data_IF_467923057525
#
_entry.id   IF_467923057525
#
_cell.length_a   1.000
_cell.length_b   1.000
_cell.length_c   1.000
_cell.angle_alpha   90.00
_cell.angle_beta   90.00
_cell.angle_gamma   90.00
#
_symmetry.space_group_name_H-M   'P 1'
#
loop_
_entity.id
_entity.type
_entity.pdbx_description
1 polymer ?
#
# COMPACT_ATOMS: atom_id res chain seq x y z
N UNK A 1 -11.82 -9.66 -19.12
CA UNK A 1 -10.55 -9.22 -19.60
C UNK A 1 -9.20 -9.03 -18.91
N UNK A 2 -8.20 -9.73 -18.95
CA UNK A 2 -7.25 -9.78 -18.10
C UNK A 2 -6.50 -8.76 -18.79
N UNK A 3 -6.07 -7.81 -18.44
CA UNK A 3 -4.91 -6.86 -19.17
C UNK A 3 -3.80 -7.86 -18.90
N UNK A 4 -3.44 -7.94 -19.85
CA UNK A 4 -2.37 -8.69 -20.11
C UNK A 4 -1.10 -7.74 -20.05
N UNK A 5 -0.37 -8.27 -18.47
CA UNK A 5 0.49 -6.79 -18.20
C UNK A 5 1.68 -7.03 -18.87
N UNK A 6 2.57 -6.17 -18.96
CA UNK A 6 3.72 -6.33 -19.77
C UNK A 6 5.00 -7.10 -19.61
N UNK A 7 5.90 -7.83 -19.83
CA UNK A 7 6.88 -8.05 -19.07
C UNK A 7 7.80 -7.30 -18.88
N UNK A 8 8.16 -7.53 -17.31
CA UNK A 8 9.08 -6.75 -16.72
C UNK A 8 10.11 -6.21 -17.41
N UNK A 9 11.19 -7.38 -17.76
CA UNK A 9 12.05 -8.03 -18.86
C UNK A 9 12.05 -7.77 -20.27
N UNK A 10 10.91 -7.40 -20.75
CA UNK A 10 10.88 -7.25 -22.43
C UNK A 10 10.47 -5.73 -22.00
N UNK A 11 10.97 -4.29 -21.39
CA UNK A 11 10.67 -2.91 -21.32
C UNK A 11 12.34 -2.57 -22.12
N UNK A 12 12.48 -1.86 -22.85
CA UNK A 12 13.38 -1.49 -24.05
C UNK A 12 13.77 0.05 -22.88
N UNK A 13 15.84 -0.13 -22.84
CA UNK A 13 16.40 0.30 -22.38
C UNK A 13 15.72 0.55 -20.85
N UNK A 14 15.91 1.71 -20.18
CA UNK A 14 15.47 2.59 -18.86
C UNK A 14 16.16 1.52 -17.71
N UNK A 15 17.41 1.20 -18.37
CA UNK A 15 18.71 0.76 -16.85
C UNK A 15 18.29 1.03 -15.49
N UNK A 16 18.37 2.47 -15.25
CA UNK A 16 18.66 2.41 -14.06
C UNK A 16 17.16 2.72 -13.55
N UNK A 17 15.76 2.97 -14.20
CA UNK A 17 14.63 2.91 -13.51
C UNK A 17 14.72 1.24 -13.11
N UNK A 18 14.93 0.27 -13.74
CA UNK A 18 14.87 -0.72 -14.18
C UNK A 18 15.51 -1.78 -12.63
N UNK A 19 16.66 -1.07 -12.23
CA UNK A 19 17.37 -1.15 -11.51
C UNK A 19 16.66 -0.85 -9.92
N UNK A 20 16.85 0.46 -10.30
CA UNK A 20 15.91 1.30 -8.75
C UNK A 20 14.69 0.49 -8.52
N UNK A 21 13.85 -0.17 -9.22
CA UNK A 21 12.86 -0.95 -8.54
C UNK A 21 12.94 -2.19 -8.31
N UNK A 22 14.12 -3.26 -9.01
CA UNK A 22 14.57 -4.27 -8.50
C UNK A 22 15.43 -4.55 -7.36
N UNK A 23 15.88 -3.13 -6.56
CA UNK A 23 16.35 -2.52 -5.37
C UNK A 23 15.46 -2.52 -4.23
N UNK A 24 14.74 -1.64 -4.45
CA UNK A 24 13.57 -1.44 -3.57
C UNK A 24 12.45 -2.80 -3.39
N UNK A 25 12.70 -3.26 -4.70
CA UNK A 25 11.93 -4.96 -4.39
C UNK A 25 12.59 -5.67 -3.40
N UNK A 26 13.58 -5.64 -3.71
CA UNK A 26 14.88 -6.61 -2.57
C UNK A 26 15.00 -5.47 -0.80
N UNK A 27 15.01 -4.60 -1.25
CA UNK A 27 15.30 -4.00 0.44
C UNK A 27 14.55 -2.60 0.15
N UNK A 28 13.27 -2.60 0.76
CA UNK A 28 12.43 -1.31 1.03
C UNK A 28 12.92 0.03 1.85
N UNK A 29 13.90 -0.62 2.31
CA UNK A 29 14.56 0.40 3.25
C UNK A 29 15.63 1.33 2.97
N UNK A 30 15.60 0.99 1.33
CA UNK A 30 16.22 2.19 0.37
C UNK A 30 15.42 2.99 0.17
N UNK A 31 14.25 3.25 0.91
CA UNK A 31 12.93 4.51 0.67
C UNK A 31 12.10 3.80 -0.32
N UNK A 32 11.53 5.34 -1.05
CA UNK A 32 10.63 5.49 -1.98
C UNK A 32 11.66 5.63 -3.37
N UNK A 33 11.14 5.08 -4.72
CA UNK A 33 11.76 5.14 -5.65
C UNK A 33 11.56 6.33 -6.77
N UNK A 34 11.81 7.83 -7.17
CA UNK A 34 11.81 8.78 -7.19
C UNK A 34 11.88 8.71 -9.26
N UNK A 35 10.94 8.80 -10.00
CA UNK A 35 10.96 8.32 -11.26
C UNK A 35 11.04 9.54 -11.81
N UNK A 36 11.96 10.36 -12.50
CA UNK A 36 11.44 11.08 -13.47
C UNK A 36 11.23 10.57 -15.41
N UNK A 37 10.87 12.02 -15.44
CA UNK A 37 10.54 11.27 -17.34
C UNK A 37 9.16 12.22 -17.66
N UNK A 38 9.07 12.25 -19.36
CA UNK A 38 8.39 12.35 -19.41
C UNK A 38 6.67 11.49 -19.93
N UNK A 39 5.35 12.33 -20.22
CA UNK A 39 4.38 11.22 -20.83
C UNK A 39 4.29 9.88 -21.47
N UNK A 40 4.78 8.44 -21.09
CA UNK A 40 4.75 7.70 -22.43
C UNK A 40 6.04 6.97 -22.13
N UNK A 41 6.62 7.12 -21.36
CA UNK A 41 8.42 6.64 -21.28
C UNK A 41 8.27 5.57 -20.39
N UNK A 42 7.13 4.58 -20.30
CA UNK A 42 6.90 3.10 -19.80
C UNK A 42 6.64 3.35 -18.37
N UNK A 43 6.65 4.36 -17.52
CA UNK A 43 7.08 4.86 -15.73
C UNK A 43 6.10 3.49 -15.51
N UNK A 44 4.65 4.02 -15.35
CA UNK A 44 3.91 3.35 -14.94
C UNK A 44 3.64 1.56 -15.27
N UNK A 45 3.99 1.67 -16.47
CA UNK A 45 4.12 0.20 -17.13
C UNK A 45 5.13 -0.91 -16.74
N UNK A 46 6.64 -0.30 -15.86
CA UNK A 46 7.45 -0.80 -15.75
C UNK A 46 7.64 -1.26 -13.95
N UNK A 47 6.21 -0.74 -13.06
CA UNK A 47 5.76 -0.59 -11.78
C UNK A 47 4.85 -2.10 -12.17
N UNK A 48 4.17 -1.95 -12.86
CA UNK A 48 3.31 -2.65 -13.19
C UNK A 48 3.75 -4.28 -13.64
N UNK A 49 4.90 -4.14 -14.53
CA UNK A 49 5.69 -5.49 -14.69
C UNK A 49 6.28 -6.03 -13.86
N UNK A 50 6.81 -5.19 -12.93
CA UNK A 50 7.62 -5.44 -11.93
C UNK A 50 6.56 -6.48 -10.74
N UNK A 51 5.50 -5.82 -10.61
CA UNK A 51 4.61 -6.54 -9.69
C UNK A 51 4.29 -8.04 -9.93
N UNK A 52 3.94 -7.97 -11.13
CA UNK A 52 3.24 -9.19 -11.92
C UNK A 52 4.62 -10.40 -11.87
N UNK A 53 5.65 -10.16 -12.01
CA UNK A 53 7.28 -10.83 -11.59
C UNK A 53 7.76 -11.08 -10.50
N UNK A 54 7.49 -10.44 -8.96
CA UNK A 54 7.10 -10.77 -7.70
C UNK A 54 6.98 -11.71 -7.34
N UNK A 55 7.57 -12.59 -6.01
CA UNK A 55 6.31 -13.74 -6.01
C UNK A 55 5.24 -13.69 -5.21
N UNK A 56 4.67 -14.67 -5.37
CA UNK A 56 2.64 -14.64 -5.02
C UNK A 56 2.95 -14.04 -3.31
N UNK A 57 1.91 -13.28 -2.97
CA UNK A 57 1.84 -13.46 -1.60
C UNK A 57 0.71 -13.87 -0.87
N UNK A 58 1.08 -14.82 0.03
CA UNK A 58 0.08 -15.48 1.22
C UNK A 58 -0.47 -14.60 2.05
N UNK A 59 -1.83 -14.05 1.94
CA UNK A 59 -2.28 -13.11 2.88
C UNK A 59 -4.24 -14.06 3.39
N UNK A 60 -4.64 -12.83 4.69
CA UNK A 60 -6.07 -13.57 4.58
C UNK A 60 -6.73 -12.65 3.58
N UNK A 61 -7.96 -13.45 3.32
CA UNK A 61 -8.87 -13.37 2.45
C UNK A 61 -9.95 -12.18 2.62
N UNK A 62 -10.12 -11.04 1.94
CA UNK A 62 -10.89 -10.02 2.55
C UNK A 62 -10.26 -8.98 3.21
N UNK A 63 -8.55 -9.19 4.07
CA UNK A 63 -8.37 -8.54 4.73
C UNK A 63 -7.59 -7.19 4.26
N UNK A 64 -8.48 -5.82 4.51
CA UNK A 64 -7.89 -4.60 3.61
C UNK A 64 -5.97 -4.50 4.05
N UNK A 65 -6.01 -5.08 5.14
CA UNK A 65 -4.16 -5.23 5.45
C UNK A 65 -3.34 -5.68 4.96
N UNK A 66 -4.24 -6.72 4.06
CA UNK A 66 -3.40 -7.55 3.76
C UNK A 66 -2.48 -8.53 4.97
N UNK A 67 -3.32 -8.58 5.69
CA UNK A 67 -2.64 -9.84 7.49
C UNK A 67 -1.88 -10.94 6.97
N UNK A 68 -1.03 -11.87 7.54
CA UNK A 68 -0.50 -13.04 6.93
C UNK A 68 -0.76 -13.88 8.35
N UNK A 69 -0.74 -14.80 8.71
CA UNK A 69 -0.87 -15.95 10.06
C UNK A 69 0.41 -15.88 10.19
N UNK A 70 0.45 -16.49 11.25
CA UNK A 70 1.71 -16.74 11.99
C UNK A 70 2.65 -15.30 12.34
N UNK A 71 1.98 -14.33 12.04
CA UNK A 71 2.47 -12.71 12.80
C UNK A 71 1.70 -12.40 13.73
N UNK A 72 1.42 -12.78 14.81
CA UNK A 72 0.22 -12.43 15.98
C UNK A 72 0.59 -10.60 16.05
N UNK A 73 1.76 -10.40 16.18
CA UNK A 73 1.83 -9.24 16.05
C UNK A 73 1.12 -7.85 15.23
N UNK A 74 1.51 -8.40 13.66
CA UNK A 74 0.93 -7.59 12.94
C UNK A 74 -0.48 -8.01 12.11
N UNK A 75 -1.70 -8.39 13.00
CA UNK A 75 -2.76 -8.78 12.43
C UNK A 75 -3.40 -6.92 12.99
N UNK A 76 -4.17 -6.98 12.00
CA UNK A 76 -5.28 -5.61 12.26
C UNK A 76 -6.25 -6.33 13.00
N UNK A 77 -7.25 -5.73 13.92
CA UNK A 77 -8.33 -5.84 15.05
C UNK A 77 -9.08 -6.61 14.33
N UNK A 78 -9.35 -6.93 13.20
CA UNK A 78 -10.89 -7.84 12.87
C UNK A 78 -10.31 -9.06 12.21
N UNK A 79 -8.72 -9.17 12.08
CA UNK A 79 -8.34 -10.51 11.80
C UNK A 79 -7.59 -11.11 13.43
N UNK A 80 -6.86 -10.05 14.11
CA UNK A 80 -6.83 -10.53 15.66
C UNK A 80 -8.23 -11.37 16.64
N UNK A 81 -8.88 -10.38 16.58
CA UNK A 81 -10.57 -10.89 17.17
C UNK A 81 -11.13 -11.91 16.11
N UNK A 82 -10.71 -12.31 15.15
CA UNK A 82 -10.82 -13.75 14.85
C UNK A 82 -10.22 -14.92 15.00
N UNK A 83 -9.01 -14.71 15.13
CA UNK A 83 -7.92 -15.40 16.29
C UNK A 83 -8.16 -15.60 17.28
N UNK A 84 -8.68 -14.93 18.05
CA UNK A 84 -8.73 -14.91 19.42
C UNK A 84 -10.23 -15.66 19.95
N UNK A 85 -11.30 -15.32 18.73
CA UNK A 85 -12.57 -16.32 18.76
C UNK A 85 -12.26 -17.99 18.88
N UNK A 86 -11.05 -18.32 18.17
CA UNK A 86 -10.48 -19.82 17.41
C UNK A 86 -10.85 -19.78 16.13
N UNK A 87 -11.40 -19.06 15.06
CA UNK A 87 -11.74 -18.93 13.94
C UNK A 87 -10.20 -19.18 13.00
N UNK A 88 -10.79 -20.02 12.14
CA UNK A 88 -9.39 -20.11 11.51
C UNK A 88 -9.55 -19.18 10.37
N UNK A 89 -8.27 -17.99 9.97
CA UNK A 89 -8.49 -17.40 8.98
C UNK A 89 -7.88 -17.43 7.59
N UNK A 90 -9.34 -17.27 6.78
CA UNK A 90 -9.08 -18.31 4.85
C UNK A 90 -8.02 -17.06 4.49
N UNK A 91 -7.31 -18.12 3.69
CA UNK A 91 -6.18 -17.62 2.84
C UNK A 91 -6.66 -17.72 1.58
N UNK A 92 -5.49 -16.47 0.52
CA UNK A 92 -5.36 -16.43 -0.68
C UNK A 92 -4.07 -15.99 -1.16
N UNK A 93 -3.72 -16.45 -1.76
CA UNK A 93 -2.32 -16.38 -2.94
C UNK A 93 -3.32 -15.46 -4.23
N UNK A 94 -1.89 -14.35 -4.26
CA UNK A 94 -1.85 -13.61 -5.84
C UNK A 94 -0.63 -12.71 -5.73
N UNK A 95 -0.76 -12.07 -6.97
CA UNK A 95 0.33 -11.73 -7.14
C UNK A 95 0.30 -9.74 -6.35
N UNK A 96 1.26 -9.00 -6.58
CA UNK A 96 1.33 -8.26 -5.82
C UNK A 96 0.62 -6.94 -6.16
N UNK A 97 -0.43 -6.23 -5.18
CA UNK A 97 -1.33 -5.48 -6.00
C UNK A 97 -0.19 -3.89 -6.55
N UNK A 98 -0.55 -2.96 -7.54
CA UNK A 98 -0.27 -2.24 -7.55
C UNK A 98 -1.25 -1.39 -7.09
N UNK A 99 -1.90 -0.61 -6.26
CA UNK A 99 -2.29 0.72 -5.58
C UNK A 99 -1.96 2.34 -5.91
N UNK A 100 -3.00 2.73 -7.12
CA UNK A 100 -2.53 3.72 -7.64
C UNK A 100 -3.05 5.04 -6.44
N UNK A 101 -2.39 6.31 -6.21
CA UNK A 101 -3.02 6.94 -5.26
C UNK A 101 -3.41 8.19 -6.56
N UNK A 102 -4.62 8.44 -6.27
CA UNK A 102 -5.47 9.74 -6.66
C UNK A 102 -4.62 10.79 -6.80
N UNK A 103 -4.61 11.97 -7.55
CA UNK A 103 -3.73 13.45 -7.16
C UNK A 103 -4.60 14.40 -6.42
N UNK A 104 -6.03 14.28 -6.39
CA UNK A 104 -6.93 14.57 -5.22
C UNK A 104 -7.66 13.75 -4.11
N UNK A 105 -6.67 12.77 -3.82
CA UNK A 105 -7.29 12.00 -2.14
C UNK A 105 -7.46 13.73 -1.44
N UNK A 106 -8.18 13.23 -0.57
CA UNK A 106 -7.86 13.99 0.65
C UNK A 106 -7.08 12.77 1.69
N UNK A 107 -6.27 13.74 2.71
CA UNK A 107 -5.39 12.91 3.57
C UNK A 107 -6.36 11.93 4.40
N UNK A 108 -7.69 12.39 5.25
CA UNK A 108 -8.43 10.81 5.34
C UNK A 108 -8.59 10.10 4.46
N UNK A 109 -8.77 10.14 3.39
CA UNK A 109 -8.94 8.94 2.47
C UNK A 109 -7.56 8.18 1.74
N UNK A 110 -6.39 8.82 2.53
CA UNK A 110 -5.07 8.27 2.13
C UNK A 110 -4.42 7.63 3.17
N UNK A 111 -4.69 8.06 4.62
CA UNK A 111 -4.09 7.89 5.80
C UNK A 111 -5.41 7.33 6.65
N UNK A 112 -6.82 7.28 6.28
CA UNK A 112 -7.83 6.83 7.10
C UNK A 112 -8.34 7.88 8.24
N UNK A 113 -9.58 7.70 8.59
CA UNK A 113 -10.04 9.08 9.86
C UNK A 113 -10.32 8.05 11.45
N UNK A 114 -11.04 8.62 12.21
CA UNK A 114 -11.28 8.36 13.42
C UNK A 114 -12.62 8.85 13.08
N UNK A 115 -13.78 7.56 13.50
CA UNK A 115 -14.95 8.51 13.28
C UNK A 115 -15.33 8.62 14.58
N UNK A 116 -15.44 10.00 15.11
CA UNK A 116 -15.84 10.57 16.03
C UNK A 116 -17.42 10.71 16.76
N UNK A 117 -17.87 10.77 15.44
CA UNK A 117 -19.41 10.33 15.71
C UNK A 117 -20.33 9.14 16.02
N UNK A 118 -19.51 8.07 15.58
CA UNK A 118 -19.90 6.38 15.97
C UNK A 118 -19.30 6.47 17.24
N UNK A 119 -17.96 7.16 17.74
CA UNK A 119 -17.55 6.77 18.93
C UNK A 119 -18.64 7.37 20.01
N UNK A 120 -18.48 8.99 19.91
CA UNK A 120 -19.84 10.01 20.76
C UNK A 120 -20.94 9.07 21.22
N UNK A 121 -21.79 8.51 19.62
CA UNK A 121 -23.32 7.92 19.91
C UNK A 121 -23.26 6.09 21.09
N UNK A 122 -21.86 5.33 20.18
CA UNK A 122 -21.77 4.34 20.28
C UNK A 122 -21.09 3.58 21.35
N UNK A 123 -20.11 4.93 22.04
CA UNK A 123 -19.19 4.63 22.95
C UNK A 123 -17.92 3.90 22.36
N UNK A 124 -17.92 3.49 21.04
CA UNK A 124 -16.68 2.91 20.31
C UNK A 124 -15.88 3.40 19.40
N UNK A 125 -15.04 4.15 19.19
CA UNK A 125 -13.78 4.61 18.30
C UNK A 125 -13.94 3.49 17.43
N UNK A 126 -14.35 4.01 16.53
CA UNK A 126 -13.82 3.24 14.93
C UNK A 126 -12.77 3.97 13.96
N UNK A 127 -12.23 3.23 13.73
CA UNK A 127 -11.41 3.55 12.78
C UNK A 127 -11.64 3.10 11.44
N UNK A 128 -11.55 4.64 10.24
CA UNK A 128 -11.86 4.22 8.87
C UNK A 128 -10.82 3.71 8.14
N UNK A 129 -10.29 2.80 7.69
CA UNK A 129 -8.80 2.32 7.42
C UNK A 129 -8.92 3.43 5.65
N UNK A 130 -7.83 3.96 5.75
CA UNK A 130 -7.45 4.59 4.11
C UNK A 130 -7.00 3.65 3.08
N UNK A 131 -5.92 4.37 1.94
CA UNK A 131 -5.93 3.51 1.21
C UNK A 131 -4.34 3.36 1.24
N UNK A 132 -3.99 3.59 2.39
CA UNK A 132 -2.37 3.07 2.72
C UNK A 132 -2.20 1.99 3.62
N UNK A 133 -3.70 1.39 4.28
CA UNK A 133 -4.05 0.03 4.71
C UNK A 133 -4.17 -0.59 3.57
N UNK A 134 -4.75 -0.58 2.31
CA UNK A 134 -5.08 -1.82 1.34
C UNK A 134 -3.45 -1.83 0.34
N UNK A 135 -2.82 -0.42 0.73
CA UNK A 135 -1.49 -0.81 0.35
C UNK A 135 -0.43 -1.50 1.03
N UNK A 136 -0.67 -2.32 2.25
CA UNK A 136 0.09 -2.61 2.43
C UNK A 136 0.50 -3.97 2.32
N UNK A 137 1.99 -4.06 1.91
CA UNK A 137 2.56 -5.37 1.33
C UNK A 137 2.68 -5.47 -0.14
N UNK A 138 1.82 -3.98 -0.62
CA UNK A 138 1.92 -3.85 -2.16
C UNK A 138 3.03 -2.94 -2.47
N UNK A 139 2.98 -2.08 -3.56
CA UNK A 139 3.20 -1.12 -4.80
C UNK A 139 2.74 0.25 -4.27
N UNK A 140 2.96 0.90 -3.98
CA UNK A 140 1.99 2.03 -3.84
C UNK A 140 2.69 3.13 -5.16
N UNK A 141 1.53 3.43 -6.01
CA UNK A 141 2.17 4.27 -7.34
C UNK A 141 1.32 5.37 -6.96
N UNK A 142 2.34 6.61 -7.26
CA UNK A 142 1.65 8.28 -7.26
C UNK A 142 2.20 8.39 -8.86
N UNK A 143 1.23 8.76 -9.37
CA UNK A 143 1.26 9.58 -10.97
C UNK A 143 1.35 11.15 -10.39
N UNK A 144 2.51 11.88 -11.37
CA UNK A 144 2.53 13.00 -11.03
C UNK A 144 2.30 14.00 -10.10
N UNK A 145 3.76 13.49 -9.18
CA UNK A 145 4.15 13.47 -7.79
C UNK A 145 4.01 14.79 -7.37
N UNK A 146 4.97 15.36 -8.41
CA UNK A 146 4.74 17.30 -8.44
C UNK A 146 3.39 17.74 -7.77
N UNK A 147 2.33 16.97 -7.92
CA UNK A 147 0.50 17.79 -7.77
C UNK A 147 0.47 17.64 -6.33
N UNK A 148 0.70 16.31 -5.33
CA UNK A 148 0.45 16.31 -4.44
C UNK A 148 0.55 17.23 -3.53
N UNK A 149 -0.24 17.38 -2.61
CA UNK A 149 -0.20 18.36 -1.43
C UNK A 149 1.08 17.71 -0.33
N UNK A 150 2.02 19.12 -0.20
CA UNK A 150 3.08 18.46 0.46
C UNK A 150 3.02 18.03 1.56
N UNK A 151 1.45 17.74 2.66
CA UNK A 151 1.58 17.49 3.54
C UNK A 151 1.28 16.06 3.62
N UNK A 152 0.40 15.40 2.24
CA UNK A 152 0.36 14.32 1.84
C UNK A 152 2.01 13.47 1.29
N UNK A 153 2.66 14.15 1.26
CA UNK A 153 4.20 13.88 0.41
C UNK A 153 5.25 13.35 2.00
N UNK A 154 5.11 14.05 2.88
CA UNK A 154 5.37 14.14 4.30
C UNK A 154 4.99 12.45 4.83
N UNK A 155 3.88 12.52 4.43
CA UNK A 155 3.18 11.34 5.47
C UNK A 155 3.66 10.26 4.60
N UNK A 156 3.79 9.83 3.31
CA UNK A 156 3.96 9.24 2.33
C UNK A 156 5.73 8.72 2.65
N UNK A 157 5.96 9.27 3.19
CA UNK A 157 7.75 9.91 3.41
C UNK A 157 7.86 8.63 4.68
N UNK A 158 7.42 9.29 5.42
CA UNK A 158 7.16 8.62 7.21
C UNK A 158 6.71 6.91 6.99
N UNK A 159 5.84 7.06 6.41
CA UNK A 159 5.09 5.81 6.48
C UNK A 159 6.13 4.88 5.39
N UNK A 160 6.64 5.19 4.59
CA UNK A 160 7.73 4.22 3.69
C UNK A 160 8.89 4.14 4.54
N UNK A 161 9.13 4.95 5.12
CA UNK A 161 10.58 5.05 5.96
C UNK A 161 10.43 3.76 7.47
N UNK A 162 9.46 4.13 8.37
CA UNK A 162 8.60 3.45 9.10
C UNK A 162 8.25 2.15 9.06
N UNK A 163 7.82 1.99 8.27
CA UNK A 163 6.44 0.91 7.89
C UNK A 163 4.93 0.97 8.59
N UNK A 164 4.91 1.94 9.41
CA UNK A 164 3.88 2.36 10.47
C UNK A 164 2.83 3.49 9.98
N UNK A 165 1.51 3.59 9.25
CA UNK A 165 0.75 4.34 9.34
C UNK A 165 0.03 4.91 10.81
N UNK A 166 0.49 5.99 11.37
CA UNK A 166 0.18 6.67 12.70
C UNK A 166 -1.22 7.64 12.08
N UNK A 167 -2.23 7.07 12.86
CA UNK A 167 -3.18 8.46 12.87
C UNK A 167 -3.71 8.82 13.78
N UNK A 168 -3.50 10.46 14.24
CA UNK A 168 -3.87 10.33 15.45
C UNK A 168 -4.87 12.17 15.30
N UNK A 169 -5.46 12.23 16.07
CA UNK A 169 -6.47 13.50 15.69
C UNK A 169 -6.02 14.26 17.14
N UNK A 170 -6.58 15.50 16.89
CA UNK A 170 -6.45 16.56 18.47
C UNK A 170 -7.71 15.96 19.48
N UNK A 171 -7.01 15.33 20.66
CA UNK A 171 -8.00 15.10 21.86
C UNK A 171 -7.86 13.49 22.14
N UNK A 172 -7.13 12.46 21.22
CA UNK A 172 -7.04 11.51 21.54
C UNK A 172 -5.34 10.35 20.90
#
# INVERSE_FOLDING_TARGET
>A
MERQTYPFTAIVGQEQMRKALIFNAIDPTIGGVLIRGEKGTAKSTAVRGLAAVLPPRVVVRGCLFSCVPGQPEGLCPACAASVAQGKSLPLTDGPTPVIDLPLNASEDRVVGTLDLEQALTEGRKRFAPGLLATAHRAILYVDEVNLLDDHLVDVLLDVAVTGINVVEREGV
#
